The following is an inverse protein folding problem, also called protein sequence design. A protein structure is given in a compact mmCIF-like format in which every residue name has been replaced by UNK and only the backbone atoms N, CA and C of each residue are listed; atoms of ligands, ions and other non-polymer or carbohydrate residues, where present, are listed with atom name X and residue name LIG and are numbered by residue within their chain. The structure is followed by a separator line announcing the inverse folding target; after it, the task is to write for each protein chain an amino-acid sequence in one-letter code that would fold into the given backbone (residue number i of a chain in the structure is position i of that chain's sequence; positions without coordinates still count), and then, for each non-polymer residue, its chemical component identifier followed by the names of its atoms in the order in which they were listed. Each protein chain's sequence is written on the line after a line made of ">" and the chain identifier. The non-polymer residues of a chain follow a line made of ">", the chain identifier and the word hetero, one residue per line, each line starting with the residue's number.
data_IF_564554402838
#
_entry.id   IF_564554402838
#
_cell.length_a   1.000
_cell.length_b   1.000
_cell.length_c   1.000
_cell.angle_alpha   90.00
_cell.angle_beta   90.00
_cell.angle_gamma   90.00
#
_symmetry.space_group_name_H-M   'P 1'
#
loop_
_entity.id
_entity.type
_entity.pdbx_description
1 polymer ?
#
# COMPACT_ATOMS: atom_id res chain seq x y z
N UNK A 1 -42.71 -34.79 23.44
CA UNK A 1 -42.18 -33.57 22.71
C UNK A 1 -40.84 -33.80 22.06
N UNK A 2 -40.62 -33.27 21.29
CA UNK A 2 -38.97 -34.04 21.30
C UNK A 2 -38.83 -32.73 19.59
N UNK A 3 -38.31 -31.90 20.30
CA UNK A 3 -37.53 -30.66 18.80
C UNK A 3 -36.57 -31.52 18.09
N UNK A 4 -36.87 -31.71 17.19
CA UNK A 4 -35.49 -32.09 16.15
C UNK A 4 -34.32 -31.14 15.75
N UNK A 5 -33.26 -31.02 16.63
CA UNK A 5 -32.01 -30.08 16.39
C UNK A 5 -31.45 -31.11 14.90
N UNK A 6 -32.02 -30.33 13.95
CA UNK A 6 -31.28 -29.96 12.24
C UNK A 6 -29.98 -29.86 12.56
N UNK A 7 -29.25 -30.26 12.48
CA UNK A 7 -27.84 -30.06 12.33
C UNK A 7 -27.91 -29.68 10.86
N UNK A 8 -27.44 -28.15 10.58
CA UNK A 8 -27.10 -27.63 9.23
C UNK A 8 -25.75 -28.05 8.50
N UNK A 9 -25.59 -29.75 8.34
CA UNK A 9 -24.20 -29.90 7.97
C UNK A 9 -23.78 -29.17 6.63
N UNK A 10 -23.56 -28.00 6.63
CA UNK A 10 -23.10 -26.90 5.40
C UNK A 10 -21.61 -28.04 5.19
N UNK A 11 -21.59 -28.74 4.11
CA UNK A 11 -20.89 -29.14 3.64
C UNK A 11 -20.03 -28.15 3.01
N UNK A 12 -18.48 -27.83 3.70
CA UNK A 12 -17.88 -26.90 3.15
C UNK A 12 -17.30 -27.75 1.91
N UNK A 13 -17.52 -27.56 0.50
CA UNK A 13 -17.52 -27.75 -0.62
C UNK A 13 -15.92 -27.30 -1.07
N UNK A 14 -14.82 -28.26 -0.47
CA UNK A 14 -13.76 -27.16 -0.96
C UNK A 14 -13.80 -27.38 -3.11
N UNK A 15 -14.32 -27.20 -3.22
CA UNK A 15 -14.35 -27.25 -4.89
C UNK A 15 -13.76 -26.40 -5.97
N UNK A 16 -12.53 -25.12 -5.05
CA UNK A 16 -11.55 -25.28 -5.93
C UNK A 16 -10.53 -25.73 -5.22
N UNK A 17 -10.14 -26.94 -6.27
CA UNK A 17 -8.48 -27.20 -5.45
C UNK A 17 -7.89 -25.82 -6.87
N UNK A 18 -7.16 -25.17 -5.31
CA UNK A 18 -7.14 -23.72 -5.41
C UNK A 18 -5.55 -24.04 -6.60
N UNK A 19 -5.36 -23.49 -8.19
CA UNK A 19 -4.02 -23.73 -8.86
C UNK A 19 -3.38 -23.06 -8.00
N UNK A 20 -2.00 -23.73 -7.11
CA UNK A 20 -1.33 -22.96 -6.21
C UNK A 20 -0.27 -22.22 -7.45
N UNK A 21 0.15 -22.32 -8.47
CA UNK A 21 0.94 -21.71 -9.45
C UNK A 21 0.32 -20.50 -9.57
N UNK A 22 -0.84 -20.53 -10.13
CA UNK A 22 -2.04 -19.39 -10.22
C UNK A 22 -2.14 -18.19 -8.69
N UNK A 23 -1.97 -19.25 -8.05
CA UNK A 23 -1.91 -18.58 -6.83
C UNK A 23 -0.92 -17.81 -6.73
N UNK A 24 0.19 -18.39 -6.49
CA UNK A 24 1.82 -17.66 -6.07
C UNK A 24 1.96 -17.08 -6.81
N UNK A 25 1.80 -16.99 -8.26
CA UNK A 25 1.48 -15.95 -9.72
C UNK A 25 1.49 -14.87 -9.12
N UNK A 26 -0.05 -14.72 -9.13
CA UNK A 26 -0.68 -13.62 -8.55
C UNK A 26 -0.42 -12.72 -7.47
N UNK A 27 -0.18 -13.94 -5.93
CA UNK A 27 0.99 -13.26 -5.00
C UNK A 27 1.55 -12.30 -4.99
N UNK A 28 2.72 -12.91 -6.02
CA UNK A 28 4.12 -12.76 -6.65
C UNK A 28 3.69 -11.27 -7.39
N UNK A 29 2.74 -10.62 -8.01
CA UNK A 29 2.34 -9.75 -9.13
C UNK A 29 1.72 -8.53 -7.81
N UNK A 30 0.60 -9.20 -6.79
CA UNK A 30 0.60 -8.01 -5.70
C UNK A 30 1.71 -7.42 -4.94
N UNK A 31 2.66 -8.43 -4.67
CA UNK A 31 4.09 -7.73 -3.74
C UNK A 31 4.56 -7.03 -4.77
N UNK A 32 4.21 -7.27 -5.81
CA UNK A 32 5.56 -6.30 -6.86
C UNK A 32 4.54 -5.31 -6.80
N UNK A 33 3.62 -4.80 -6.88
CA UNK A 33 2.61 -3.69 -6.99
C UNK A 33 2.82 -2.66 -6.30
N UNK A 34 2.89 -3.20 -4.56
CA UNK A 34 2.91 -3.02 -3.72
C UNK A 34 3.68 -2.29 -3.30
N UNK A 35 5.12 -3.02 -3.55
CA UNK A 35 6.41 -1.96 -3.91
C UNK A 35 6.67 -0.45 -4.54
N UNK A 36 6.09 -0.89 -5.71
CA UNK A 36 6.19 0.31 -6.90
C UNK A 36 5.34 1.31 -6.36
N UNK A 37 4.02 0.93 -5.43
CA UNK A 37 3.06 2.02 -5.15
C UNK A 37 4.46 2.41 -3.79
N UNK A 38 4.71 2.10 -2.63
CA UNK A 38 5.62 2.91 -2.34
C UNK A 38 7.00 2.98 -2.50
N UNK A 39 7.18 2.94 -3.50
CA UNK A 39 8.12 3.62 -4.48
C UNK A 39 7.59 5.46 -5.03
N UNK A 40 6.40 4.68 -5.72
CA UNK A 40 5.70 6.67 -5.68
C UNK A 40 5.22 7.25 -4.56
N UNK A 41 4.71 6.60 -3.22
CA UNK A 41 4.90 6.93 -2.09
C UNK A 41 5.94 7.86 -2.00
N UNK A 42 6.58 7.45 -2.13
CA UNK A 42 8.46 7.92 -1.62
C UNK A 42 8.70 9.20 -2.61
N UNK A 43 8.67 9.34 -3.64
CA UNK A 43 8.82 10.11 -5.18
C UNK A 43 7.57 11.29 -4.50
N UNK A 44 6.27 11.13 -4.31
CA UNK A 44 6.03 12.17 -3.98
C UNK A 44 6.41 12.63 -2.37
N UNK A 45 6.28 11.95 -1.59
CA UNK A 45 7.03 12.72 -0.38
C UNK A 45 8.39 13.62 -1.00
N UNK A 46 9.54 13.24 -1.38
CA UNK A 46 10.69 14.20 -2.05
C UNK A 46 9.94 15.13 -2.78
N UNK A 47 8.93 14.79 -3.56
CA UNK A 47 8.60 16.46 -4.41
C UNK A 47 7.67 17.17 -3.05
N UNK A 48 6.92 16.72 -2.26
CA UNK A 48 6.42 17.34 -1.02
C UNK A 48 7.63 18.23 -0.23
N UNK A 49 8.65 17.70 -0.31
CA UNK A 49 9.95 18.42 0.60
C UNK A 49 10.61 19.14 -0.42
N UNK A 50 10.53 19.27 -1.55
CA UNK A 50 11.07 19.84 -2.41
C UNK A 50 10.23 21.15 -2.71
N UNK A 51 8.70 21.15 -2.88
CA UNK A 51 8.03 22.11 -3.15
C UNK A 51 8.28 22.98 -1.86
N UNK A 52 8.45 22.54 -0.55
CA UNK A 52 8.48 23.36 0.82
C UNK A 52 9.66 24.06 0.85
N UNK A 53 11.06 23.19 -0.07
CA UNK A 53 11.89 24.00 0.80
C UNK A 53 12.62 25.03 -0.37
N UNK A 54 11.96 25.05 -1.48
CA UNK A 54 12.03 25.83 -2.76
C UNK A 54 13.44 25.86 -3.37
N UNK A 55 14.41 24.11 -3.07
CA UNK A 55 15.25 23.89 -3.41
C UNK A 55 15.07 22.94 -4.39
N UNK A 56 16.25 23.86 -5.44
CA UNK A 56 16.06 23.33 -6.71
C UNK A 56 16.95 21.91 -6.92
N UNK A 57 17.54 20.96 -6.04
CA UNK A 57 18.03 19.99 -6.15
C UNK A 57 17.71 18.87 -7.09
N UNK A 58 16.11 18.80 -7.23
CA UNK A 58 15.73 17.89 -7.63
C UNK A 58 14.88 18.32 -8.65
N UNK A 59 14.39 17.85 -10.05
CA UNK A 59 13.56 18.14 -10.61
C UNK A 59 12.32 18.06 -10.30
N UNK A 60 11.42 18.86 -9.61
CA UNK A 60 10.58 18.76 -9.08
C UNK A 60 9.17 17.65 -10.28
N UNK A 61 9.18 18.14 -11.54
CA UNK A 61 8.90 17.83 -12.54
C UNK A 61 9.24 15.94 -12.67
N UNK A 62 10.51 16.13 -12.98
CA UNK A 62 10.93 14.70 -12.95
C UNK A 62 10.29 13.29 -11.85
N UNK A 63 10.15 13.94 -10.39
CA UNK A 63 9.98 13.46 -9.33
C UNK A 63 7.80 12.99 -9.72
N UNK A 64 7.55 14.00 -10.12
CA UNK A 64 5.75 13.72 -10.53
C UNK A 64 5.89 12.70 -11.87
N UNK A 65 6.46 13.35 -12.88
CA UNK A 65 6.25 12.38 -13.95
C UNK A 65 6.80 10.94 -13.87
N UNK A 66 7.97 10.26 -12.97
CA UNK A 66 8.53 9.25 -12.66
C UNK A 66 7.48 8.67 -11.71
N UNK A 67 6.20 9.03 -10.81
CA UNK A 67 5.44 8.58 -9.90
C UNK A 67 4.27 8.67 -10.87
N UNK A 68 4.00 9.22 -11.91
CA UNK A 68 3.16 9.10 -12.74
C UNK A 68 3.05 7.76 -14.00
N UNK A 69 4.03 7.75 -14.12
CA UNK A 69 4.85 6.40 -14.91
C UNK A 69 4.55 4.90 -14.41
N UNK A 70 5.20 5.00 -13.08
CA UNK A 70 4.79 3.88 -11.77
C UNK A 70 3.64 3.92 -11.17
N UNK A 71 2.65 4.95 -11.55
CA UNK A 71 1.24 4.77 -11.01
C UNK A 71 0.38 3.63 -12.02
N UNK A 72 0.98 4.61 -13.42
CA UNK A 72 -0.08 4.24 -14.33
C UNK A 72 0.44 2.60 -14.93
N UNK A 73 1.36 2.04 -14.83
CA UNK A 73 2.06 0.29 -14.71
C UNK A 73 1.48 -0.09 -13.85
N UNK A 74 1.27 0.11 -12.67
CA UNK A 74 0.52 -0.66 -11.50
C UNK A 74 -0.46 -0.68 -11.59
N UNK A 75 -1.52 0.27 -12.03
CA UNK A 75 -2.89 0.48 -12.26
C UNK A 75 -3.12 -0.79 -13.67
N UNK A 76 -2.66 -0.82 -14.37
CA UNK A 76 -2.07 -1.68 -15.68
C UNK A 76 -3.19 -3.36 -15.17
N UNK A 77 -1.21 -3.21 -14.39
CA UNK A 77 -1.09 -4.82 -13.65
C UNK A 77 -1.84 -5.11 -13.05
N UNK A 78 -2.78 -4.18 -11.82
CA UNK A 78 -3.73 -4.76 -10.93
C UNK A 78 -5.20 -5.02 -11.64
N UNK A 79 -5.35 -4.58 -13.48
CA UNK A 79 -6.49 -4.89 -13.76
C UNK A 79 -6.26 -6.25 -14.56
N UNK A 80 -4.97 -6.64 -14.84
CA UNK A 80 -4.39 -7.96 -15.45
C UNK A 80 -4.71 -9.07 -14.07
N UNK A 81 -4.80 -8.91 -13.39
CA UNK A 81 -4.83 -9.80 -12.09
C UNK A 81 -6.20 -10.60 -12.52
N UNK A 82 -6.08 -11.31 -12.18
CA UNK A 82 -7.33 -12.47 -12.05
C UNK A 82 -8.21 -13.02 -10.55
N UNK A 83 -9.06 -12.26 -10.74
CA UNK A 83 -9.92 -12.17 -9.58
C UNK A 83 -10.25 -14.04 -8.89
N UNK A 84 -9.49 -14.08 -7.73
CA UNK A 84 -9.30 -14.89 -6.77
C UNK A 84 -9.88 -14.49 -5.76
N UNK A 85 -10.57 -15.56 -4.85
CA UNK A 85 -11.32 -15.05 -3.41
C UNK A 85 -10.51 -15.13 -2.88
N UNK A 86 -9.27 -15.69 -2.54
CA UNK A 86 -8.42 -15.74 -1.43
C UNK A 86 -7.51 -14.26 -1.51
N UNK A 87 -7.50 -13.74 -2.96
CA UNK A 87 -6.71 -12.57 -3.18
C UNK A 87 -7.70 -10.85 -2.73
N UNK A 88 -9.03 -11.18 -2.82
CA UNK A 88 -9.68 -10.41 -3.07
C UNK A 88 -9.85 -9.40 -1.86
N UNK A 89 -9.56 -9.47 -1.04
CA UNK A 89 -9.47 -8.48 -0.09
C UNK A 89 -8.02 -7.70 0.01
N UNK A 90 -6.78 -8.26 0.15
CA UNK A 90 -5.92 -7.29 -0.23
C UNK A 90 -5.31 -6.56 -1.77
N UNK A 91 -6.43 -7.15 -2.76
CA UNK A 91 -6.98 -6.30 -3.64
C UNK A 91 -7.60 -5.54 -3.77
N UNK A 92 -8.33 -5.20 -2.68
CA UNK A 92 -9.36 -4.29 -2.25
C UNK A 92 -8.23 -2.92 -1.88
N UNK A 93 -7.40 -3.54 -0.85
CA UNK A 93 -6.47 -2.45 -0.32
C UNK A 93 -5.26 -1.86 -1.09
N UNK A 94 -4.78 -2.95 -2.36
CA UNK A 94 -3.86 -2.55 -3.27
C UNK A 94 -4.56 -1.31 -3.95
N UNK A 95 -6.28 -1.20 -4.37
CA UNK A 95 -7.10 -0.40 -4.96
C UNK A 95 -7.03 0.91 -4.77
N UNK A 96 -7.07 0.35 -3.35
CA UNK A 96 -6.97 1.96 -2.33
C UNK A 96 -6.08 2.97 -1.89
N UNK A 97 -5.28 2.22 -2.78
CA UNK A 97 -3.81 2.91 -2.62
C UNK A 97 -3.49 4.20 -3.89
N UNK A 98 -3.97 3.85 -4.91
CA UNK A 98 -3.99 4.49 -6.47
C UNK A 98 -4.59 5.66 -6.65
N UNK A 99 -6.01 5.73 -5.76
CA UNK A 99 -6.81 7.10 -5.99
C UNK A 99 -5.84 8.55 -4.27
N UNK A 100 -5.98 8.39 -3.33
CA UNK A 100 -4.96 9.03 -2.72
C UNK A 100 -3.34 9.34 -3.50
N UNK A 101 -2.96 8.54 -3.81
CA UNK A 101 -1.56 9.06 -4.62
C UNK A 101 -1.78 9.96 -6.15
N UNK A 102 -2.77 9.47 -6.88
CA UNK A 102 -3.30 10.35 -8.13
C UNK A 102 -3.91 12.20 -7.38
N UNK A 103 -4.30 12.10 -6.25
CA UNK A 103 -5.01 13.22 -5.98
C UNK A 103 -3.83 13.82 -5.33
N UNK A 104 -3.09 13.20 -4.47
CA UNK A 104 -1.58 14.19 -4.18
C UNK A 104 -1.12 14.93 -5.11
N UNK A 105 -1.08 13.86 -6.57
CA UNK A 105 0.15 14.55 -7.71
C UNK A 105 -1.25 15.71 -8.47
N UNK A 106 -2.33 14.87 -8.39
CA UNK A 106 -3.04 16.90 -9.06
C UNK A 106 -3.09 17.98 -8.25
N UNK A 107 -3.14 17.64 -6.95
CA UNK A 107 -2.67 19.14 -5.89
C UNK A 107 -1.56 19.12 -6.36
N UNK A 108 -0.04 18.82 -6.38
CA UNK A 108 0.89 19.02 -7.01
C UNK A 108 1.47 20.45 -8.25
N UNK A 109 0.02 19.68 -9.19
CA UNK A 109 0.42 20.48 -10.57
C UNK A 109 -0.85 21.84 -10.47
N UNK A 110 -1.25 21.65 -9.25
CA UNK A 110 -2.04 23.19 -8.80
C UNK A 110 -0.98 24.38 -8.25
N UNK A 111 0.02 23.57 -7.77
CA UNK A 111 1.30 24.54 -6.86
C UNK A 111 0.53 25.37 -6.02
N UNK A 112 -0.71 25.16 -5.03
CA UNK A 112 -1.07 25.78 -3.82
C UNK A 112 -0.61 25.52 -3.17
N UNK A 113 -0.15 26.34 -2.39
CA UNK A 113 0.58 26.45 -1.04
C UNK A 113 -0.37 26.03 0.60
N UNK A 114 -1.48 26.46 -0.21
CA UNK A 114 -2.74 25.83 1.13
C UNK A 114 -2.83 24.63 0.87
N UNK A 115 -2.38 23.77 -0.13
CA UNK A 115 -2.70 21.96 -0.09
C UNK A 115 -1.65 21.36 0.28
N UNK A 116 -0.97 22.28 0.32
CA UNK A 116 0.45 20.92 1.25
C UNK A 116 0.10 20.37 2.36
N UNK A 117 -0.92 20.92 3.64
CA UNK A 117 -1.94 19.74 4.29
C UNK A 117 -2.60 18.59 3.51
N UNK A 118 -3.27 19.33 2.55
CA UNK A 118 -4.04 17.97 1.87
C UNK A 118 -2.93 17.01 1.32
N UNK A 119 -2.25 17.58 0.74
CA UNK A 119 -0.73 16.73 0.04
C UNK A 119 -0.26 15.73 1.45
N UNK A 120 0.08 16.03 2.55
CA UNK A 120 0.17 15.05 3.85
C UNK A 120 -0.27 14.33 3.91
N UNK A 121 -1.89 14.49 4.19
CA UNK A 121 -3.20 13.63 4.93
C UNK A 121 -3.37 13.22 3.67
N UNK A 122 -3.27 12.50 2.35
CA UNK A 122 -3.44 11.42 1.01
C UNK A 122 -2.20 10.76 1.20
N UNK A 123 -0.81 11.26 1.21
CA UNK A 123 0.18 10.51 1.38
C UNK A 123 0.03 9.63 2.81
N UNK A 124 -0.30 10.16 3.73
CA UNK A 124 -0.27 9.33 4.94
C UNK A 124 -1.67 8.17 4.86
N UNK A 125 -2.55 8.66 3.97
CA UNK A 125 -3.59 7.46 3.45
C UNK A 125 -3.36 6.54 2.64
N UNK A 126 -2.55 6.62 1.72
CA UNK A 126 -1.67 5.78 1.26
C UNK A 126 -0.46 4.83 1.66
N UNK A 127 0.42 5.84 2.39
CA UNK A 127 0.90 5.17 3.28
C UNK A 127 0.32 4.09 4.47
N UNK A 128 -0.98 4.10 5.46
CA UNK A 128 -1.49 3.61 5.89
C UNK A 128 -2.00 2.34 4.91
N UNK A 129 -2.90 2.37 3.93
CA UNK A 129 -3.35 1.31 2.78
C UNK A 129 -2.19 0.21 1.92
N UNK A 130 -0.84 0.98 2.01
CA UNK A 130 0.42 0.20 1.78
C UNK A 130 0.91 -0.91 3.09
N UNK A 131 0.62 0.03 4.11
CA UNK A 131 1.07 -1.05 5.32
C UNK A 131 0.20 -2.27 5.70
N UNK A 132 -1.12 -1.87 5.48
CA UNK A 132 -2.07 -2.86 5.68
C UNK A 132 -2.11 -3.95 4.39
N UNK A 133 -1.46 -3.56 3.22
CA UNK A 133 -1.56 -4.38 1.66
C UNK A 133 -0.61 -4.92 2.41
N UNK A 134 0.92 -4.31 2.52
CA UNK A 134 1.94 -5.29 3.31
C UNK A 134 1.96 -6.50 4.08
N UNK A 135 0.90 -6.31 5.19
CA UNK A 135 0.74 -7.16 6.46
C UNK A 135 0.06 -7.93 5.92
N UNK A 136 -0.96 -7.90 4.94
CA UNK A 136 -1.75 -8.88 4.79
C UNK A 136 -1.18 -10.04 3.32
N UNK A 137 -0.32 -9.19 3.05
CA UNK A 137 0.56 -10.40 2.13
C UNK A 137 1.94 -10.84 3.02
N UNK A 138 2.07 -10.61 4.04
CA UNK A 138 3.01 -11.47 5.26
C UNK A 138 4.54 -11.18 4.28
N UNK A 139 4.58 -10.28 3.78
CA UNK A 139 5.85 -9.89 3.00
C UNK A 139 6.38 -8.38 3.32
N UNK A 140 7.69 -8.78 4.20
CA UNK A 140 7.98 -7.05 4.09
C UNK A 140 8.42 -6.18 2.75
N UNK A 141 7.05 -5.82 2.28
CA UNK A 141 7.07 -5.44 0.86
C UNK A 141 7.22 -3.71 1.08
N UNK A 142 6.48 -2.98 2.48
CA UNK A 142 6.32 -1.84 2.91
C UNK A 142 6.22 -1.71 4.52
N UNK A 143 8.08 -0.77 4.53
CA UNK A 143 8.46 -0.81 6.36
C UNK A 143 8.53 0.36 6.39
N UNK A 144 7.88 1.65 7.33
CA UNK A 144 7.89 2.12 7.80
C UNK A 144 9.07 2.44 9.27
N UNK A 145 9.08 1.40 9.58
CA UNK A 145 10.34 1.53 11.43
C UNK A 145 11.71 2.20 10.90
N UNK A 146 12.08 1.96 9.25
CA UNK A 146 13.42 2.41 8.98
C UNK A 146 12.83 3.43 7.95
N UNK A 147 12.00 4.54 7.96
CA UNK A 147 12.12 5.60 7.21
C UNK A 147 11.79 6.53 8.42
N UNK A 148 13.16 7.54 8.02
CA UNK A 148 13.46 8.40 8.86
C UNK A 148 12.65 10.53 8.95
N UNK A 149 11.63 9.54 8.77
CA UNK A 149 10.21 10.31 9.18
C UNK A 149 9.70 10.35 10.74
N UNK A 150 10.18 9.90 12.06
CA UNK A 150 10.07 10.10 13.19
C UNK A 150 9.08 11.24 13.73
N UNK A 151 9.38 12.01 12.90
CA UNK A 151 9.07 13.82 13.08
C UNK A 151 7.82 14.04 12.37
N UNK A 152 7.21 13.21 11.62
CA UNK A 152 6.49 13.68 10.75
C UNK A 152 4.96 12.58 11.13
N UNK A 153 5.17 11.64 11.39
CA UNK A 153 3.88 10.88 12.17
C UNK A 153 4.18 10.10 13.58
N UNK A 154 3.38 11.19 14.22
CA UNK A 154 2.86 10.79 16.01
C UNK A 154 2.56 9.77 15.66
N UNK A 155 3.09 8.38 15.45
CA UNK A 155 2.18 7.16 15.99
C UNK A 155 2.63 6.79 17.42
N UNK A 156 1.36 6.75 18.18
CA UNK A 156 1.72 6.45 19.69
C UNK A 156 1.86 4.68 19.27
N UNK A 157 2.98 4.24 18.71
CA UNK A 157 2.97 2.23 18.87
C UNK A 157 2.84 2.35 20.40
N UNK A 158 2.52 1.35 20.64
CA UNK A 158 2.72 0.53 21.90
C UNK A 158 3.90 -0.12 21.57
N UNK A 159 4.69 -0.49 22.98
CA UNK A 159 6.19 -1.01 23.39
C UNK A 159 5.98 -1.91 22.45
N UNK A 160 6.46 -2.54 21.65
CA UNK A 160 6.81 -3.53 21.11
C UNK A 160 8.52 -4.44 21.50
N UNK A 161 8.27 -4.71 22.97
CA UNK A 161 9.46 -4.85 23.63
C UNK A 161 10.01 -6.02 22.80
N UNK A 162 10.85 -6.48 22.19
CA UNK A 162 11.46 -7.64 21.60
C UNK A 162 13.27 -6.93 21.62
N UNK A 163 13.19 -7.84 23.06
CA UNK A 163 15.04 -7.87 23.00
C UNK A 163 15.15 -8.95 22.36
N UNK A 164 16.17 -8.65 21.28
CA UNK A 164 17.03 -9.14 21.01
C UNK A 164 17.98 -9.61 21.25
N UNK A 165 17.36 -10.78 22.24
CA UNK A 165 18.70 -11.79 22.84
C UNK A 165 19.76 -12.16 21.98
N UNK A 166 20.87 -11.06 21.25
CA UNK A 166 22.06 -12.00 21.01
C UNK A 166 23.09 -12.79 21.84
N UNK A 167 22.76 -13.59 22.52
CA UNK A 167 23.49 -14.88 23.17
C UNK A 167 24.51 -14.66 23.38
N UNK A 168 24.72 -14.62 24.44
CA UNK A 168 26.62 -14.60 24.95
C UNK A 168 27.09 -15.88 24.97
#
# INVERSE_FOLDING_TARGET
>A
MTMPYGRVQRAYVCDEALDLDVYLTEISRLVSIVRRYGETLALLSFALMAFRSQSKRFSFAELLESATAISSACRSELSELKELVTTKHIRGHVSNIARPLAEARARFHRLDASAEKEILALLERAASELRLSSLLLQRPTFDTSACCAPAFFSSKEPPRGRILDLGT
#
